data_IF_367345272801
#
_entry.id   IF_367345272801
#
_cell.length_a   1.000
_cell.length_b   1.000
_cell.length_c   1.000
_cell.angle_alpha   90.00
_cell.angle_beta   90.00
_cell.angle_gamma   90.00
#
_symmetry.space_group_name_H-M   'P 1'
#
loop_
_entity.id
_entity.type
_entity.pdbx_description
1 polymer ?
#
# COMPACT_ATOMS: atom_id res chain seq x y z
N UNK A 1 0.27 -3.52 26.53
CA UNK A 1 -0.29 -3.54 25.61
C UNK A 1 -1.97 -3.95 25.52
N UNK A 2 -3.31 -3.32 24.97
CA UNK A 2 -4.48 -3.37 24.42
C UNK A 2 -4.38 -4.49 23.66
N UNK A 3 -4.96 -5.28 23.70
CA UNK A 3 -5.78 -6.24 22.77
C UNK A 3 -7.23 -6.47 22.56
N UNK A 4 -7.86 -6.22 21.20
CA UNK A 4 -8.91 -5.85 20.74
C UNK A 4 -8.69 -7.17 19.39
N UNK A 5 -10.43 -7.81 19.60
CA UNK A 5 -10.78 -8.71 18.52
C UNK A 5 -12.00 -8.10 17.60
N UNK A 6 -11.52 -8.64 16.11
CA UNK A 6 -12.87 -8.03 15.51
C UNK A 6 -13.51 -9.13 14.68
N UNK A 7 -14.56 -9.85 14.74
CA UNK A 7 -15.56 -10.39 14.00
C UNK A 7 -16.29 -10.04 13.53
N UNK A 8 -17.30 -10.49 11.80
CA UNK A 8 -18.06 -9.67 11.43
C UNK A 8 -19.65 -10.37 11.92
N UNK A 9 -18.98 -12.08 12.66
CA UNK A 9 -20.58 -12.67 13.38
C UNK A 9 -20.52 -12.27 14.94
N UNK A 10 -20.31 -10.86 14.96
CA UNK A 10 -20.52 -10.39 16.72
C UNK A 10 -19.75 -11.11 17.36
N UNK A 11 -18.82 -12.06 17.37
CA UNK A 11 -17.87 -12.82 18.57
C UNK A 11 -16.96 -12.01 18.66
N UNK A 12 -16.48 -10.74 18.02
CA UNK A 12 -15.32 -10.40 18.69
C UNK A 12 -15.69 -9.25 19.34
N UNK A 13 -15.14 -8.26 19.57
CA UNK A 13 -14.98 -7.06 20.59
C UNK A 13 -15.75 -5.83 19.69
N UNK A 14 -15.37 -6.17 18.52
CA UNK A 14 -16.32 -4.99 17.11
C UNK A 14 -16.37 -5.65 15.88
N UNK A 15 -17.33 -5.71 15.43
CA UNK A 15 -17.49 -5.92 13.89
C UNK A 15 -16.69 -5.50 12.82
N UNK A 16 -16.25 -4.02 12.75
CA UNK A 16 -15.26 -3.41 12.03
C UNK A 16 -14.28 -2.99 12.35
N UNK A 17 -12.90 -2.97 11.49
CA UNK A 17 -12.00 -2.69 11.63
C UNK A 17 -11.52 -1.55 12.24
N UNK A 18 -12.44 -0.28 11.52
CA UNK A 18 -12.52 1.43 11.55
C UNK A 18 -13.12 1.30 13.01
N UNK A 19 -13.81 0.73 13.66
CA UNK A 19 -14.27 0.65 14.83
C UNK A 19 -13.23 -0.11 16.10
N UNK A 20 -12.88 -0.82 15.60
CA UNK A 20 -11.76 -1.65 16.87
C UNK A 20 -10.61 -0.39 16.74
N UNK A 21 -10.04 0.21 15.60
CA UNK A 21 -8.68 1.11 15.75
C UNK A 21 -9.35 2.49 16.45
N UNK A 22 -10.55 3.26 16.00
CA UNK A 22 -10.65 3.74 16.82
C UNK A 22 -10.66 3.99 18.26
N UNK A 23 -11.35 3.27 18.62
CA UNK A 23 -11.21 2.47 20.42
C UNK A 23 -10.56 2.39 20.91
N UNK A 24 -9.00 2.51 19.90
CA UNK A 24 -7.57 2.64 20.73
C UNK A 24 -7.28 3.64 21.22
N UNK A 25 -6.80 3.82 22.39
CA UNK A 25 -6.42 5.34 22.92
C UNK A 25 -5.06 5.73 22.32
N UNK A 26 -5.20 6.55 21.44
CA UNK A 26 -3.84 7.04 20.82
C UNK A 26 -1.66 6.72 21.19
N UNK A 27 -2.11 7.12 22.71
CA UNK A 27 -0.91 6.97 23.17
C UNK A 27 -0.46 5.14 23.55
N UNK A 28 -1.37 4.35 23.55
CA UNK A 28 -1.54 2.75 23.90
C UNK A 28 -1.15 2.21 22.48
N UNK A 29 0.32 1.16 23.16
CA UNK A 29 0.26 0.11 22.27
C UNK A 29 -1.05 -0.95 21.88
N UNK A 30 -1.32 -1.11 20.92
CA UNK A 30 -2.37 -1.84 20.74
C UNK A 30 -2.22 -3.00 19.92
N UNK A 31 -2.68 -4.41 19.84
CA UNK A 31 -3.09 -5.45 19.12
C UNK A 31 -4.37 -5.52 18.78
N UNK A 32 -5.05 -5.38 17.35
CA UNK A 32 -6.36 -5.68 16.48
C UNK A 32 -5.78 -7.20 16.15
N UNK A 33 -6.75 -8.46 16.35
CA UNK A 33 -6.84 -9.24 15.84
C UNK A 33 -8.45 -9.52 14.95
N UNK A 34 -7.79 -10.07 13.45
CA UNK A 34 -9.24 -9.57 12.87
C UNK A 34 -9.74 -11.08 12.13
N UNK A 35 -10.51 -11.54 12.63
CA UNK A 35 -11.60 -12.89 11.70
C UNK A 35 -11.25 -13.12 10.93
N UNK A 36 -11.44 -14.11 10.09
CA UNK A 36 -12.01 -14.30 8.94
C UNK A 36 -13.20 -13.48 8.16
N UNK A 37 -12.56 -12.66 7.08
CA UNK A 37 -14.28 -12.00 6.42
C UNK A 37 -13.56 -10.64 5.21
N UNK A 38 -14.70 -10.45 4.55
CA UNK A 38 -14.35 -9.33 3.77
C UNK A 38 -14.92 -8.31 4.52
N UNK A 39 -14.18 -7.23 5.01
CA UNK A 39 -14.32 -6.18 5.33
C UNK A 39 -14.37 -5.06 4.51
N UNK A 40 -15.72 -4.39 4.20
CA UNK A 40 -15.65 -3.58 3.24
C UNK A 40 -15.30 -2.16 3.68
N UNK A 41 -14.16 -1.33 4.32
CA UNK A 41 -14.05 -0.66 4.79
C UNK A 41 -12.99 0.38 4.27
N UNK A 42 -13.01 1.68 4.32
CA UNK A 42 -11.87 2.29 4.10
C UNK A 42 -11.40 3.14 5.69
N UNK A 43 -10.26 2.42 5.40
CA UNK A 43 -9.44 2.59 7.05
C UNK A 43 -8.68 3.68 6.67
N UNK A 44 -8.81 4.24 7.72
CA UNK A 44 -7.69 5.40 8.87
C UNK A 44 -7.30 4.79 9.82
N UNK A 45 -5.60 4.58 9.80
CA UNK A 45 -5.39 4.03 11.40
C UNK A 45 -4.08 4.89 11.22
N UNK A 46 -4.00 6.05 12.35
CA UNK A 46 -3.30 7.03 12.93
C UNK A 46 -2.96 6.66 14.38
N UNK A 47 -2.68 5.78 14.92
CA UNK A 47 -2.43 5.46 16.25
C UNK A 47 -0.75 5.06 16.33
N UNK A 48 -0.59 5.85 17.54
CA UNK A 48 1.45 5.34 17.36
C UNK A 48 2.21 4.01 17.27
N UNK A 49 1.13 3.06 18.17
CA UNK A 49 2.00 1.85 17.72
C UNK A 49 0.97 1.02 17.49
N UNK A 50 0.67 0.17 16.84
CA UNK A 50 -0.48 -0.33 16.38
C UNK A 50 0.02 -1.79 15.17
N UNK A 51 -0.58 -2.94 15.77
CA UNK A 51 -0.19 -4.12 15.36
C UNK A 51 -2.17 -4.84 14.66
N UNK A 52 -1.82 -4.97 13.46
CA UNK A 52 -3.31 -5.32 13.01
C UNK A 52 -3.16 -7.07 12.43
N UNK A 53 -3.53 -7.96 12.88
CA UNK A 53 -3.30 -9.38 12.38
C UNK A 53 -4.89 -9.95 12.09
N UNK A 54 -4.65 -10.11 10.74
CA UNK A 54 -5.46 -11.41 9.85
C UNK A 54 -5.69 -12.73 10.68
N UNK A 55 -6.65 -13.76 9.92
CA UNK A 55 -6.89 -14.57 9.89
C UNK A 55 -5.61 -15.60 9.16
N UNK A 56 -4.98 -15.13 8.14
CA UNK A 56 -4.35 -15.46 7.19
C UNK A 56 -4.83 -14.59 5.98
N UNK A 57 -3.91 -13.99 4.72
CA UNK A 57 -4.11 -13.43 3.74
C UNK A 57 -5.20 -13.49 2.52
N UNK A 58 -5.86 -15.39 2.61
CA UNK A 58 -6.79 -15.43 1.94
C UNK A 58 -7.87 -15.49 2.52
N UNK A 59 -7.86 -15.22 4.03
CA UNK A 59 -9.02 -15.50 4.64
C UNK A 59 -9.70 -14.05 5.57
N UNK A 60 -8.60 -12.94 5.51
CA UNK A 60 -9.21 -11.83 5.98
C UNK A 60 -8.73 -10.77 5.00
N UNK A 61 -9.39 -9.94 4.59
CA UNK A 61 -9.66 -8.86 3.53
C UNK A 61 -10.26 -7.56 3.54
N UNK A 62 -9.57 -6.81 3.78
CA UNK A 62 -9.81 -4.93 3.88
C UNK A 62 -9.95 -4.45 2.18
N UNK A 63 -11.37 -4.31 1.76
CA UNK A 63 -11.11 -3.96 0.84
C UNK A 63 -12.22 -2.74 0.22
N UNK A 64 -11.38 -1.62 -0.37
CA UNK A 64 -12.62 -0.38 -0.76
C UNK A 64 -12.04 -0.08 -2.25
N UNK A 65 -12.97 0.22 -2.79
CA UNK A 65 -12.67 0.58 -4.40
C UNK A 65 -12.90 2.74 -4.72
N UNK A 66 -12.14 3.21 -4.24
CA UNK A 66 -11.99 4.15 -4.77
C UNK A 66 -10.64 5.03 -5.88
N UNK A 67 -11.01 5.25 -6.74
CA UNK A 67 -10.32 5.62 -7.88
C UNK A 67 -10.16 6.90 -8.21
N UNK A 68 -8.73 7.35 -8.93
CA UNK A 68 -8.29 9.06 -8.56
C UNK A 68 -8.99 9.97 -9.68
N UNK A 69 -9.57 9.19 -10.12
CA UNK A 69 -10.84 10.19 -11.53
C UNK A 69 -12.10 9.97 -11.14
N UNK A 70 -12.24 9.00 -10.20
CA UNK A 70 -13.66 9.06 -9.42
C UNK A 70 -14.27 10.28 -8.98
N UNK A 71 -15.52 10.70 -8.73
CA UNK A 71 -16.13 11.69 -7.92
C UNK A 71 -15.90 11.78 -6.38
N UNK A 72 -15.51 12.73 -5.78
CA UNK A 72 -15.55 12.90 -4.82
C UNK A 72 -16.43 14.04 -4.21
N UNK A 73 -17.22 13.76 -2.75
CA UNK A 73 -18.03 14.35 -3.03
C UNK A 73 -18.05 15.88 -1.92
N UNK A 74 -16.85 16.32 -2.60
CA UNK A 74 -16.34 17.76 -2.31
C UNK A 74 -16.43 18.33 -3.84
N UNK A 75 -16.84 17.79 -4.39
CA UNK A 75 -16.99 17.97 -5.54
C UNK A 75 -15.65 17.91 -6.77
N UNK A 76 -14.77 17.78 -6.66
CA UNK A 76 -13.62 17.37 -7.30
C UNK A 76 -13.98 15.48 -7.43
N UNK A 77 -12.40 15.39 -8.02
CA UNK A 77 -12.38 14.06 -8.07
C UNK A 77 -11.55 13.37 -6.81
N UNK A 78 -11.80 12.06 -6.72
CA UNK A 78 -11.28 11.39 -5.54
C UNK A 78 -8.82 11.92 -5.59
N UNK A 79 -8.42 11.80 -6.84
CA UNK A 79 -7.54 12.08 -6.61
C UNK A 79 -6.45 11.21 -6.06
N UNK A 80 -5.01 10.88 -6.74
CA UNK A 80 -4.46 9.48 -6.11
C UNK A 80 -3.93 9.20 -4.41
N UNK A 81 -4.04 10.26 -3.59
CA UNK A 81 -3.98 10.27 -2.79
C UNK A 81 -4.86 10.19 -1.36
N UNK A 82 -6.09 10.20 -2.12
CA UNK A 82 -7.69 10.09 -1.34
C UNK A 82 -8.60 8.69 -2.09
N UNK A 83 -7.79 7.95 -2.39
CA UNK A 83 -8.19 7.13 -3.15
C UNK A 83 -7.94 5.39 -2.35
N UNK A 84 -7.35 5.41 -1.22
CA UNK A 84 -6.33 4.44 -0.45
C UNK A 84 -7.86 3.97 0.48
N UNK A 85 -7.44 2.18 0.18
CA UNK A 85 -8.18 1.41 1.22
C UNK A 85 -7.89 1.87 2.01
N UNK A 86 -6.55 1.54 2.58
CA UNK A 86 -5.90 1.92 4.15
C UNK A 86 -4.75 3.13 4.31
N UNK A 87 -5.37 4.03 5.04
CA UNK A 87 -4.22 5.37 5.43
C UNK A 87 -3.50 4.45 6.81
N UNK A 88 -2.14 4.40 6.79
CA UNK A 88 -1.67 4.56 7.80
C UNK A 88 -0.77 5.59 8.11
N UNK A 89 -0.53 6.22 9.02
CA UNK A 89 0.50 6.82 9.81
C UNK A 89 1.03 6.76 11.53
N UNK A 90 1.84 7.49 12.11
CA UNK A 90 2.30 7.09 13.10
C UNK A 90 3.87 6.70 13.20
N UNK A 91 4.00 6.26 14.65
CA UNK A 91 5.59 5.82 14.99
C UNK A 91 5.76 4.33 14.62
N UNK A 92 5.26 3.15 15.07
CA UNK A 92 5.39 1.98 14.99
C UNK A 92 4.13 1.13 14.04
N UNK A 93 4.38 0.34 12.87
CA UNK A 93 2.97 -0.04 12.05
C UNK A 93 3.57 -1.34 11.90
N UNK A 94 2.34 -2.61 12.55
CA UNK A 94 2.67 -3.99 11.96
C UNK A 94 1.44 -4.23 11.60
N UNK A 95 1.50 -4.98 9.99
CA UNK A 95 0.49 -5.46 9.37
C UNK A 95 0.42 -7.31 8.94
N UNK A 96 -0.11 -7.80 9.89
CA UNK A 96 0.48 -9.78 9.11
C UNK A 96 -1.02 -9.84 9.09
N UNK A 97 -0.62 -11.25 8.10
CA UNK A 97 -1.69 -12.36 7.61
C UNK A 97 -3.15 -11.78 7.25
N UNK A 98 -3.20 -11.05 6.46
CA UNK A 98 -4.67 -10.33 5.74
C UNK A 98 -4.47 -9.99 3.88
N UNK A 99 -4.86 -9.44 3.42
CA UNK A 99 -5.21 -8.72 2.30
C UNK A 99 -5.78 -7.18 2.38
N UNK A 100 -5.00 -6.27 2.37
CA UNK A 100 -5.62 -4.93 1.31
C UNK A 100 -5.42 -4.89 -0.28
N UNK A 101 -6.94 -4.17 -0.23
CA UNK A 101 -6.98 -4.37 -1.93
C UNK A 101 -8.22 -3.07 -2.66
N UNK A 102 -7.83 -2.64 -3.11
CA UNK A 102 -8.32 -1.64 -3.60
C UNK A 102 -9.11 -1.77 -5.07
N UNK A 103 -10.28 -2.06 -5.51
CA UNK A 103 -11.47 -2.82 -6.01
C UNK A 103 -11.67 -2.12 -7.21
N UNK A 104 -11.28 -1.01 -7.13
CA UNK A 104 -11.82 0.49 -8.43
C UNK A 104 -11.92 -0.42 -9.96
N UNK A 105 -10.64 -1.07 -10.33
CA UNK A 105 -11.08 -1.53 -11.77
C UNK A 105 -8.91 -0.98 -12.27
N UNK A 106 -9.42 -1.12 -13.00
CA UNK A 106 -7.70 -0.73 -14.09
C UNK A 106 -7.94 0.64 -14.41
N UNK A 107 -6.78 1.10 -13.84
CA UNK A 107 -5.73 2.60 -14.13
C UNK A 107 -6.31 3.58 -15.34
N UNK A 108 -6.81 2.87 -16.33
CA UNK A 108 -6.83 3.25 -17.48
C UNK A 108 -8.77 3.91 -17.61
N UNK A 109 -9.49 3.22 -16.57
CA UNK A 109 -10.84 3.72 -16.45
C UNK A 109 -10.63 4.50 -15.00
N UNK A 110 -10.12 4.42 -14.13
CA UNK A 110 -10.24 4.78 -12.46
C UNK A 110 -9.51 6.13 -12.16
N UNK A 111 -8.38 6.12 -12.70
CA UNK A 111 -7.05 6.53 -12.62
C UNK A 111 -6.55 5.48 -11.34
N UNK A 112 -5.66 6.31 -10.52
CA UNK A 112 -4.52 5.84 -9.82
C UNK A 112 -5.97 5.05 -8.33
N UNK A 113 -5.68 4.41 -7.91
CA UNK A 113 -6.65 3.51 -6.81
C UNK A 113 -5.38 2.84 -6.27
N UNK A 114 -4.84 3.43 -4.69
CA UNK A 114 -4.39 3.08 -3.61
C UNK A 114 -4.76 1.95 -2.47
N UNK A 115 -4.17 0.60 -2.85
CA UNK A 115 -4.49 0.01 -1.48
C UNK A 115 -4.12 0.21 -0.21
N UNK A 116 -2.57 0.22 -0.31
CA UNK A 116 -2.10 0.65 1.28
C UNK A 116 -1.64 1.93 0.98
N UNK A 117 -1.50 3.39 1.67
CA UNK A 117 -0.88 4.10 1.73
C UNK A 117 -0.17 4.59 3.15
N UNK A 118 0.87 3.89 3.00
CA UNK A 118 2.05 3.68 4.29
C UNK A 118 2.76 4.70 4.74
N UNK A 119 2.73 5.77 5.76
CA UNK A 119 3.61 7.37 6.22
C UNK A 119 3.49 7.02 7.85
N UNK A 120 4.01 5.52 8.12
CA UNK A 120 4.34 5.26 9.60
C UNK A 120 5.94 5.36 9.83
N UNK A 121 6.52 6.29 10.32
CA UNK A 121 7.59 6.65 10.65
C UNK A 121 8.60 5.05 10.79
N UNK A 122 7.84 3.83 10.88
CA UNK A 122 8.13 2.78 10.86
C UNK A 122 7.71 1.46 10.66
N UNK A 123 7.15 0.89 9.46
CA UNK A 123 6.39 -0.07 8.87
C UNK A 123 6.65 -1.51 9.15
N UNK A 124 6.35 -2.37 9.56
CA UNK A 124 6.43 -3.96 8.83
C UNK A 124 5.15 -4.67 8.38
N UNK A 125 5.16 -5.48 7.39
CA UNK A 125 4.23 -6.33 6.31
C UNK A 125 4.64 -7.53 6.31
N UNK A 126 4.33 -8.53 7.32
CA UNK A 126 4.26 -9.87 6.69
C UNK A 126 3.06 -10.46 6.92
N UNK A 127 3.33 -11.53 5.27
CA UNK A 127 2.41 -12.39 4.32
C UNK A 127 1.32 -11.72 4.76
N UNK A 128 1.44 -10.37 3.77
CA UNK A 128 0.25 -9.59 3.56
C UNK A 128 0.30 -9.68 2.10
N UNK A 129 -1.35 -9.55 1.59
CA UNK A 129 -1.19 -8.93 0.14
C UNK A 129 -1.83 -8.10 -0.10
N UNK A 130 -1.18 -6.95 -1.22
CA UNK A 130 -1.31 -5.66 -1.17
C UNK A 130 -2.07 -5.67 -2.96
N UNK A 131 -3.31 -5.96 -3.09
CA UNK A 131 -4.20 -6.02 -4.46
C UNK A 131 -4.54 -4.66 -5.18
N UNK A 132 -4.30 -4.25 -6.27
CA UNK A 132 -4.81 -3.36 -6.96
C UNK A 132 -4.16 -3.37 -8.45
N UNK A 133 -4.14 -2.36 -8.79
CA UNK A 133 -4.03 -2.02 -10.05
C UNK A 133 -2.80 -1.04 -10.39
N UNK A 134 -2.50 0.83 -10.68
CA UNK A 134 -2.33 1.49 -11.28
C UNK A 134 -1.85 2.18 -9.39
N UNK A 135 -1.09 2.60 -9.18
CA UNK A 135 -0.53 2.82 -7.82
C UNK A 135 -0.61 2.32 -6.83
N UNK A 136 -0.77 1.00 -6.38
CA UNK A 136 -1.49 0.11 -5.35
C UNK A 136 -0.95 0.37 -4.19
N UNK A 137 0.62 0.65 -3.97
CA UNK A 137 0.89 0.87 -2.67
C UNK A 137 1.89 1.99 -2.93
N UNK A 138 1.58 3.01 -1.74
CA UNK A 138 2.57 3.97 -1.85
C UNK A 138 3.00 3.82 -0.48
N UNK A 139 4.54 4.02 -0.63
CA UNK A 139 5.44 4.23 0.37
C UNK A 139 5.73 5.68 0.68
N UNK A 140 5.10 6.41 1.52
CA UNK A 140 5.45 7.65 1.77
C UNK A 140 6.93 7.61 2.55
N UNK A 141 7.67 9.22 2.42
CA UNK A 141 6.74 10.36 2.18
C UNK A 141 6.21 10.55 0.74
N UNK A 142 5.37 11.60 0.50
CA UNK A 142 5.06 12.73 -0.60
C UNK A 142 6.35 13.14 -0.75
N UNK A 143 6.51 14.16 -1.78
CA UNK A 143 8.06 14.64 -2.62
C UNK A 143 7.78 16.10 -1.87
N UNK A 144 8.65 16.31 -2.02
CA UNK A 144 8.87 17.96 -1.74
C UNK A 144 7.60 19.25 -1.92
N UNK A 145 7.78 18.90 -3.24
CA UNK A 145 6.70 19.71 -4.12
C UNK A 145 5.68 18.58 -5.29
N UNK A 146 4.53 19.00 -5.75
CA UNK A 146 3.87 18.69 -6.20
C UNK A 146 4.24 19.20 -7.58
N UNK A 147 4.09 18.28 -8.54
CA UNK A 147 3.64 18.76 -10.03
C UNK A 147 3.05 19.19 -10.60
N UNK A 148 1.29 18.69 -10.41
CA UNK A 148 0.63 19.36 -11.01
C UNK A 148 -0.03 20.22 -9.55
N UNK A 149 -1.50 21.35 -9.67
CA UNK A 149 -2.22 21.89 -8.98
C UNK A 149 -2.99 20.45 -7.82
N UNK A 150 -3.18 20.65 -6.51
CA UNK A 150 -3.42 19.96 -6.09
C UNK A 150 -2.90 18.02 -5.74
N UNK A 151 -1.91 17.74 -6.50
CA UNK A 151 -1.59 16.45 -6.81
C UNK A 151 -1.34 15.86 -5.84
N UNK A 152 -1.16 16.25 -4.74
CA UNK A 152 -0.80 15.62 -3.14
C UNK A 152 -2.72 15.46 -2.51
N UNK A 153 -3.40 16.14 -2.93
CA UNK A 153 -4.41 16.61 -2.36
C UNK A 153 -4.81 14.95 -1.60
N UNK A 154 -4.94 15.19 -0.24
CA UNK A 154 -5.25 13.69 0.88
C UNK A 154 -4.64 14.30 1.91
N UNK A 155 -4.75 12.92 3.19
CA UNK A 155 -4.48 13.31 4.40
C UNK A 155 -3.14 13.82 4.89
N UNK A 156 -2.21 14.08 3.96
CA UNK A 156 -0.95 14.47 4.63
C UNK A 156 -0.33 15.58 3.68
N UNK A 157 -1.09 16.22 3.09
CA UNK A 157 -1.14 17.37 1.89
C UNK A 157 0.01 18.32 2.80
N UNK A 158 -0.33 18.86 3.70
CA UNK A 158 0.29 19.79 4.79
C UNK A 158 1.45 19.25 5.78
N UNK A 159 1.62 18.29 5.56
CA UNK A 159 2.55 17.16 6.95
C UNK A 159 3.65 17.42 6.63
N UNK A 160 5.03 17.38 7.36
CA UNK A 160 6.31 17.40 7.15
C UNK A 160 6.65 16.20 6.36
N UNK A 161 8.10 16.65 5.41
CA UNK A 161 8.01 15.20 4.72
C UNK A 161 9.16 14.69 5.81
N UNK A 162 8.74 13.49 6.55
CA UNK A 162 9.65 12.80 7.32
C UNK A 162 10.27 11.27 6.25
N UNK A 163 11.26 10.99 6.62
CA UNK A 163 11.78 10.03 6.13
C UNK A 163 10.80 8.94 6.65
N UNK A 164 10.84 7.80 6.23
CA UNK A 164 10.24 6.68 6.94
C UNK A 164 11.14 5.24 6.13
N UNK A 165 11.22 4.11 7.28
CA UNK A 165 11.63 2.98 7.07
C UNK A 165 10.25 1.61 7.06
N UNK A 166 10.43 1.05 5.45
CA UNK A 166 9.32 0.22 5.82
C UNK A 166 10.49 -1.25 5.35
N UNK A 167 9.57 -2.34 6.15
CA UNK A 167 10.18 -3.75 5.55
C UNK A 167 8.86 -4.70 5.31
N UNK A 168 8.92 -4.86 4.03
CA UNK A 168 7.77 -6.00 3.53
C UNK A 168 8.77 -7.28 3.42
N UNK A 169 7.80 -8.55 4.20
CA UNK A 169 8.48 -9.90 3.65
C UNK A 169 7.21 -11.01 4.05
N UNK A 170 7.78 -11.79 2.89
CA UNK A 170 6.53 -12.82 2.41
C UNK A 170 5.59 -12.52 1.91
N UNK A 171 5.46 -11.18 1.12
CA UNK A 171 4.15 -10.57 0.61
C UNK A 171 3.63 -10.62 -0.64
N UNK A 172 2.35 -10.65 -1.13
CA UNK A 172 2.02 -10.42 -2.39
C UNK A 172 2.10 -9.24 -2.50
N UNK A 173 2.50 -8.49 -3.73
CA UNK A 173 2.30 -7.03 -3.97
C UNK A 173 1.75 -7.07 -5.91
N UNK A 174 0.38 -6.72 -5.92
CA UNK A 174 0.51 -6.71 -7.55
C UNK A 174 -0.48 -5.50 -8.03
N UNK A 175 -0.33 -5.20 -9.02
CA UNK A 175 -0.84 -3.67 -10.00
C UNK A 175 -0.07 -3.86 -11.46
N UNK A 176 -0.44 -2.93 -12.08
CA UNK A 176 -0.07 -2.40 -13.18
C UNK A 176 1.00 -1.35 -13.88
N UNK A 177 0.64 -0.36 -13.44
CA UNK A 177 1.96 1.07 -13.56
C UNK A 177 2.06 1.61 -12.10
N UNK A 178 3.44 1.88 -11.66
CA UNK A 178 3.86 2.45 -10.36
C UNK A 178 3.49 2.03 -9.40
N UNK A 179 3.14 0.66 -9.33
CA UNK A 179 1.98 -0.24 -8.03
C UNK A 179 3.14 -0.02 -6.92
N UNK A 180 4.27 -0.07 -6.77
CA UNK A 180 5.07 0.61 -5.57
C UNK A 180 5.60 1.52 -5.75
N UNK A 181 5.18 3.08 -5.35
CA UNK A 181 5.75 4.04 -5.33
C UNK A 181 5.85 5.26 -4.35
N UNK A 182 6.72 6.36 -4.26
CA UNK A 182 6.87 7.00 -3.28
C UNK A 182 8.42 6.99 -2.75
N UNK A 183 8.44 7.62 -1.61
CA UNK A 183 9.88 8.21 -1.27
C UNK A 183 10.59 7.49 0.46
N UNK A 184 10.09 6.16 0.36
CA UNK A 184 10.66 5.50 1.88
C UNK A 184 11.38 4.94 1.46
N UNK A 185 12.69 5.08 2.58
CA UNK A 185 13.58 3.74 2.32
C UNK A 185 13.00 2.17 2.91
N UNK A 186 12.63 1.31 1.51
CA UNK A 186 12.20 -0.02 1.42
C UNK A 186 12.53 -1.08 1.17
N UNK A 187 12.71 -2.01 2.16
CA UNK A 187 12.78 -3.21 2.11
C UNK A 187 11.89 -4.51 1.88
N UNK A 188 11.52 -5.02 0.47
CA UNK A 188 11.10 -5.73 0.25
C UNK A 188 12.01 -7.49 0.02
N UNK A 189 11.47 -8.31 0.74
CA UNK A 189 12.60 -9.69 1.09
C UNK A 189 11.32 -10.77 1.43
N UNK A 190 11.74 -11.43 0.17
CA UNK A 190 11.22 -12.76 -0.02
C UNK A 190 9.52 -12.89 -0.77
N UNK A 191 9.74 -11.78 -1.41
CA UNK A 191 7.85 -10.88 -2.17
C UNK A 191 7.94 -11.29 -3.47
N UNK A 192 6.76 -11.97 -3.93
CA UNK A 192 5.83 -11.79 -4.80
C UNK A 192 5.49 -10.36 -6.03
N UNK A 193 5.98 -9.80 -6.50
CA UNK A 193 5.90 -8.89 -7.23
C UNK A 193 4.85 -8.84 -8.59
N UNK A 194 3.71 -9.08 -8.77
CA UNK A 194 2.86 -9.40 -9.47
C UNK A 194 2.62 -8.29 -10.77
N UNK A 195 3.04 -8.26 -11.89
CA UNK A 195 2.16 -7.23 -12.50
C UNK A 195 1.05 -8.12 -13.17
N UNK A 196 -0.37 -7.26 -13.28
CA UNK A 196 -1.42 -7.57 -13.41
C UNK A 196 -1.21 -7.19 -15.12
N UNK A 197 -1.78 -8.24 -16.66
CA UNK A 197 -2.15 -7.72 -17.40
C UNK A 197 -3.59 -6.75 -18.01
N UNK A 198 -3.58 -5.88 -17.89
CA UNK A 198 -4.95 -4.81 -18.31
C UNK A 198 -4.60 -4.58 -19.52
N UNK A 199 -3.96 -5.14 -20.62
CA UNK A 199 -3.79 -4.93 -21.85
C UNK A 199 -3.47 -3.44 -22.31
N UNK A 200 -2.20 -3.32 -21.28
CA UNK A 200 -1.68 -1.94 -21.41
C UNK A 200 0.07 -1.78 -21.98
N UNK A 201 0.18 -0.74 -22.71
CA UNK A 201 1.38 -1.37 -23.74
C UNK A 201 2.65 -1.46 -23.14
N UNK A 202 2.95 -0.83 -21.90
CA UNK A 202 3.57 -0.46 -20.97
C UNK A 202 3.55 -0.76 -19.63
N UNK A 203 3.76 -1.43 -18.95
CA UNK A 203 4.10 -1.85 -17.01
C UNK A 203 5.23 -1.61 -16.29
N UNK A 204 4.77 -1.10 -15.21
CA UNK A 204 6.03 -0.66 -14.41
C UNK A 204 6.21 -0.38 -12.77
N UNK A 205 6.87 -1.86 -12.24
CA UNK A 205 6.89 -1.94 -11.15
C UNK A 205 7.14 -1.02 -10.31
N UNK A 206 7.78 0.06 -10.14
CA UNK A 206 7.92 1.38 -9.36
C UNK A 206 7.99 2.69 -10.17
N UNK A 207 7.94 3.46 -8.80
CA UNK A 207 7.92 4.76 -9.35
C UNK A 207 8.45 5.22 -7.60
N UNK A 208 9.88 5.22 -7.88
CA UNK A 208 10.40 5.91 -6.63
C UNK A 208 10.63 7.56 -6.63
N UNK A 209 10.56 7.96 -5.42
CA UNK A 209 10.96 9.51 -4.98
C UNK A 209 11.58 9.75 -4.21
N UNK A 210 12.38 9.03 -3.87
CA UNK A 210 12.97 9.37 -2.34
C UNK A 210 14.43 10.15 -2.68
N UNK A 211 14.84 10.65 -1.60
CA UNK A 211 16.07 11.24 -1.14
C UNK A 211 17.41 11.18 -1.92
N UNK A 212 18.19 11.90 -2.28
CA UNK A 212 19.63 11.61 -3.12
C UNK A 212 20.53 10.88 -2.29
N UNK A 213 20.56 10.53 -0.64
CA UNK A 213 21.24 9.63 0.47
C UNK A 213 20.34 8.87 0.95
N UNK A 214 18.78 8.76 0.44
CA UNK A 214 18.29 7.63 0.65
C UNK A 214 18.60 6.42 0.53
N UNK A 215 18.15 5.14 0.46
CA UNK A 215 18.49 3.60 0.12
C UNK A 215 17.19 3.42 -1.56
N UNK A 216 15.91 4.13 -1.32
CA UNK A 216 14.81 3.95 -2.06
C UNK A 216 14.64 2.52 -1.51
N UNK A 217 13.90 1.55 -3.07
CA UNK A 217 13.61 0.54 -2.85
C UNK A 217 14.62 -0.25 -3.19
N UNK A 218 14.58 -1.44 -2.45
CA UNK A 218 15.46 -2.04 -2.41
C UNK A 218 14.51 -3.73 -2.23
N UNK A 219 14.51 -5.20 -2.99
CA UNK A 219 14.14 -6.25 -3.51
C UNK A 219 15.24 -7.36 -3.49
N UNK A 220 15.10 -7.71 -2.07
CA UNK A 220 16.24 -9.19 -1.86
C UNK A 220 15.34 -10.22 -2.31
N UNK A 221 15.39 -11.52 -3.04
CA UNK A 221 15.12 -12.63 -3.41
C UNK A 221 14.00 -12.49 -3.14
N UNK A 222 13.19 -11.98 -4.23
CA UNK A 222 12.12 -11.79 -4.69
C UNK A 222 11.66 -12.32 -6.11
N UNK A 223 10.32 -12.52 -6.05
CA UNK A 223 9.88 -13.34 -7.31
C UNK A 223 9.50 -12.18 -8.30
N UNK A 224 9.78 -12.12 -9.58
CA UNK A 224 9.19 -11.07 -10.10
C UNK A 224 7.95 -11.93 -11.38
N UNK A 225 6.67 -11.46 -11.25
CA UNK A 225 5.64 -12.64 -11.86
C UNK A 225 5.00 -11.94 -12.76
N UNK A 226 4.55 -12.23 -13.69
CA UNK A 226 3.80 -11.93 -15.03
C UNK A 226 2.84 -12.26 -15.64
N UNK A 227 1.73 -12.65 -16.06
CA UNK A 227 0.73 -12.83 -17.07
C UNK A 227 0.84 -11.94 -18.35
N UNK A 228 1.62 -10.74 -18.51
CA UNK A 228 2.11 -9.94 -19.67
C UNK A 228 2.57 -10.01 -20.43
N UNK A 229 2.66 -9.54 -21.70
CA UNK A 229 3.13 -9.75 -23.30
C UNK A 229 4.98 -9.80 -22.67
N UNK A 230 5.86 -10.18 -23.86
CA UNK A 230 7.25 -10.17 -23.38
C UNK A 230 8.07 -9.13 -23.53
N UNK A 231 8.62 -8.13 -22.83
CA UNK A 231 9.47 -6.65 -23.13
C UNK A 231 8.17 -5.71 -23.01
N UNK A 232 7.23 -6.23 -22.57
CA UNK A 232 6.31 -4.77 -21.93
C UNK A 232 6.39 -4.23 -20.16
N UNK A 233 7.17 -4.81 -19.50
CA UNK A 233 7.60 -4.72 -18.04
C UNK A 233 8.73 -4.29 -17.66
N UNK A 234 8.84 -3.15 -16.96
CA UNK A 234 9.94 -2.70 -16.67
C UNK A 234 9.58 -2.63 -15.23
N UNK A 235 11.03 -2.68 -14.04
CA UNK A 235 11.65 -2.71 -13.36
C UNK A 235 11.13 -1.18 -12.17
N UNK A 236 11.61 -0.04 -12.76
CA UNK A 236 10.54 0.87 -12.69
C UNK A 236 10.83 2.30 -13.61
N UNK A 237 10.43 3.60 -13.21
CA UNK A 237 10.34 4.85 -13.93
C UNK A 237 10.58 5.68 -12.72
N UNK A 238 11.71 6.79 -12.44
CA UNK A 238 11.78 7.56 -11.38
C UNK A 238 10.55 8.26 -11.27
N UNK A 239 9.61 8.53 -10.21
CA UNK A 239 8.76 9.85 -10.31
C UNK A 239 9.91 11.34 -10.02
N UNK A 240 10.64 10.90 -9.40
CA UNK A 240 11.48 12.15 -8.85
C UNK A 240 13.05 11.14 -9.33
N UNK A 241 13.84 12.59 -9.72
CA UNK A 241 15.19 11.85 -10.46
C UNK A 241 15.78 11.60 -9.64
N UNK A 242 15.74 11.48 -8.40
CA UNK A 242 16.96 11.45 -7.16
C UNK A 242 16.26 9.72 -6.83
N UNK A 243 14.83 9.07 -7.04
CA UNK A 243 14.45 7.91 -6.71
C UNK A 243 15.25 7.21 -7.29
N UNK A 244 15.15 5.92 -6.14
CA UNK A 244 16.51 4.75 -6.80
C UNK A 244 15.46 3.42 -6.47
N UNK A 245 15.82 2.41 -7.35
CA UNK A 245 15.27 0.95 -6.55
C UNK A 245 16.38 -0.11 -7.43
N UNK A 246 16.41 -0.90 -6.12
CA UNK A 246 17.78 -2.31 -6.49
C UNK A 246 16.97 -3.91 -6.31
N UNK A 247 16.84 -4.34 -7.57
CA UNK A 247 16.80 -5.97 -7.19
C UNK A 247 18.24 -6.72 -6.91
N UNK A 248 18.28 -7.32 -5.55
CA UNK A 248 19.11 -8.29 -5.27
C UNK A 248 18.71 -9.56 -5.11
N UNK A 249 19.46 -10.87 -6.23
CA UNK A 249 19.04 -11.75 -5.76
C UNK A 249 17.78 -11.83 -6.04
N UNK A 250 17.15 -12.46 -7.36
CA UNK A 250 15.60 -12.19 -7.55
C UNK A 250 15.38 -13.63 -8.86
N UNK A 251 14.45 -13.64 -8.89
CA UNK A 251 13.55 -14.87 -9.95
C UNK A 251 13.02 -14.14 -10.65
N UNK A 252 12.94 -14.77 -11.92
CA UNK A 252 12.40 -13.82 -13.06
C UNK A 252 11.32 -15.31 -13.18
N UNK A 253 10.39 -15.44 -13.62
CA UNK A 253 9.16 -15.91 -14.05
C UNK A 253 9.28 -15.76 -15.59
N UNK A 254 9.46 -16.35 -16.63
CA UNK A 254 9.70 -15.89 -18.33
C UNK A 254 7.76 -15.71 -18.25
N UNK A 255 7.79 -15.23 -19.22
CA UNK A 255 6.31 -14.92 -19.66
C UNK A 255 6.23 -15.72 -20.41
N UNK A 256 5.06 -16.69 -20.30
CA UNK A 256 5.00 -17.84 -20.94
C UNK A 256 4.08 -17.53 -22.17
#
# INVERSE_FOLDING_TARGET
>A
MLNLTVAQDGSGDYASISEAVLAVPYELEAQITIGPGVYREKLVCEKRRITLRGAGADATRLVWGDGGRLPHPDGRSTHTFRSYTAFFSGEQLTVEDLTIENDAGPGSVVGQAVAAYVDSARAVFRRVKLLGNQDTLFCAPLPEKEREKDGFLGPRTFAPRRATAQYYQNCEIAGDIDFIFGGADALFEQCTLRTVDNHIPHSYITAPSGPADGLGFVFWDCDFVSDCPAGTIYLGRPWRPTGKTAAVSYTHLRAH
#
